data_IF_034421592940
#
_entry.id   IF_034421592940
#
_cell.length_a   1.000
_cell.length_b   1.000
_cell.length_c   1.000
_cell.angle_alpha   90.00
_cell.angle_beta   90.00
_cell.angle_gamma   90.00
#
_symmetry.space_group_name_H-M   'P 1'
#
loop_
_entity.id
_entity.type
_entity.pdbx_description
1 polymer ?
#
# COMPACT_ATOMS: atom_id res chain seq x y z
N UNK A 1 -8.80 7.74 -5.93
CA UNK A 1 -8.62 9.32 -4.53
C UNK A 1 -7.73 9.04 -4.70
N UNK A 2 -7.69 10.71 -4.09
CA UNK A 2 -5.87 11.52 -4.36
C UNK A 2 -6.46 12.00 -2.51
N UNK A 3 -5.13 12.37 -1.79
CA UNK A 3 -5.05 13.32 -0.84
C UNK A 3 -3.82 13.84 -1.01
N UNK A 4 -5.12 15.00 -1.41
CA UNK A 4 -3.55 16.72 -1.58
C UNK A 4 -4.47 17.47 -0.69
N UNK A 5 -3.50 17.98 0.22
CA UNK A 5 -3.89 19.45 0.49
C UNK A 5 -2.67 19.97 0.98
N UNK A 6 -2.62 21.10 0.96
CA UNK A 6 -1.36 22.22 0.88
C UNK A 6 -0.77 21.92 2.14
N UNK A 7 -1.75 22.34 3.48
CA UNK A 7 -1.16 21.86 4.63
C UNK A 7 -0.15 20.46 5.16
N UNK A 8 -0.23 19.17 3.94
CA UNK A 8 0.47 18.46 4.48
C UNK A 8 1.95 18.51 3.57
N UNK A 9 2.52 19.49 2.46
CA UNK A 9 3.63 19.72 2.31
C UNK A 9 4.90 19.83 2.75
N UNK A 10 4.61 19.80 4.45
CA UNK A 10 5.39 19.71 5.75
C UNK A 10 5.10 18.56 6.20
N UNK A 11 4.22 17.84 6.29
CA UNK A 11 4.17 16.65 7.11
C UNK A 11 5.26 15.79 6.94
N UNK A 12 5.55 15.65 8.32
CA UNK A 12 6.70 14.66 8.85
C UNK A 12 6.10 13.08 8.31
N UNK A 13 7.35 11.92 8.05
CA UNK A 13 6.76 11.14 8.15
C UNK A 13 5.90 10.73 9.62
N UNK A 14 6.03 11.11 10.84
CA UNK A 14 4.89 10.50 11.63
C UNK A 14 3.43 11.40 11.77
N UNK A 15 3.54 12.03 11.19
CA UNK A 15 2.00 12.64 10.73
C UNK A 15 1.79 12.16 9.17
N UNK A 16 2.22 11.84 8.25
CA UNK A 16 1.77 11.13 6.86
C UNK A 16 1.39 9.83 7.12
N UNK A 17 1.48 8.68 7.88
CA UNK A 17 1.31 7.37 7.76
C UNK A 17 -0.35 7.83 8.65
N UNK A 18 -0.57 8.52 9.13
CA UNK A 18 -2.03 8.73 9.87
C UNK A 18 -3.02 9.15 8.99
N UNK A 19 -2.54 10.33 7.94
CA UNK A 19 -3.49 10.82 6.89
C UNK A 19 -3.77 9.49 6.13
N UNK A 20 -2.39 8.73 5.27
CA UNK A 20 -3.01 7.54 4.61
C UNK A 20 -3.59 6.47 5.09
N UNK A 21 -3.12 6.20 6.72
CA UNK A 21 -4.13 5.22 7.28
C UNK A 21 -6.03 5.32 7.74
N UNK A 22 -6.17 6.89 7.87
CA UNK A 22 -7.42 7.09 7.55
C UNK A 22 -7.76 7.60 6.34
N UNK A 23 -7.52 7.63 5.46
CA UNK A 23 -7.93 7.59 3.68
C UNK A 23 -8.33 6.32 3.04
N UNK A 24 -7.14 4.95 4.31
CA UNK A 24 -7.65 3.47 3.95
C UNK A 24 -8.68 3.68 4.61
N UNK A 25 -8.81 3.42 5.53
CA UNK A 25 -10.24 3.27 6.74
C UNK A 25 -11.65 3.79 5.36
N UNK A 26 -11.55 4.91 5.38
CA UNK A 26 -12.72 5.72 4.50
C UNK A 26 -12.73 5.21 3.79
N UNK A 27 -12.11 4.64 2.40
CA UNK A 27 -12.11 3.83 1.07
C UNK A 27 -12.74 2.30 1.16
N UNK A 28 -12.86 2.16 2.72
CA UNK A 28 -13.75 0.44 2.68
C UNK A 28 -12.85 -0.18 2.96
N UNK A 29 -13.54 -1.58 3.60
CA UNK A 29 -12.42 -2.68 3.77
C UNK A 29 -11.92 -3.22 2.87
N UNK A 30 -10.81 -3.57 2.52
CA UNK A 30 -9.95 -4.31 2.32
C UNK A 30 -8.97 -5.44 2.57
N UNK A 31 -8.85 -6.84 1.64
CA UNK A 31 -8.23 -7.61 1.78
C UNK A 31 -6.97 -7.60 2.00
N UNK A 32 -6.37 -7.04 0.86
CA UNK A 32 -4.92 -6.90 0.59
C UNK A 32 -4.45 -4.63 0.86
N UNK A 33 -3.31 -4.67 1.33
CA UNK A 33 -2.89 -2.98 0.70
C UNK A 33 -1.59 -3.23 0.37
N UNK A 34 -1.37 -2.78 -1.06
CA UNK A 34 -0.31 -2.88 -1.42
C UNK A 34 0.17 -1.33 -1.57
N UNK A 35 1.91 -1.43 -1.31
CA UNK A 35 2.69 -0.20 -0.83
C UNK A 35 4.07 -0.40 -1.40
N UNK A 36 4.70 0.63 -1.73
CA UNK A 36 5.97 0.64 -2.19
C UNK A 36 7.00 0.35 -0.78
N UNK A 37 8.32 -0.01 -1.29
CA UNK A 37 9.07 -0.23 -0.30
C UNK A 37 9.32 0.72 0.97
N UNK A 38 9.72 2.05 0.36
CA UNK A 38 10.27 3.40 0.72
C UNK A 38 9.98 4.56 -0.46
N UNK A 39 9.91 5.97 -0.14
CA UNK A 39 10.17 6.72 -1.08
C UNK A 39 11.37 7.00 -1.38
N UNK A 40 11.73 7.76 -3.09
CA UNK A 40 13.16 7.76 -3.05
C UNK A 40 13.55 9.46 -2.77
N UNK A 41 13.24 9.92 -2.18
CA UNK A 41 13.76 11.11 -1.35
C UNK A 41 14.14 10.97 0.38
N UNK A 42 13.25 9.73 1.03
CA UNK A 42 13.78 10.41 2.54
C UNK A 42 14.36 8.45 3.02
N UNK A 43 14.14 8.11 2.02
CA UNK A 43 14.67 6.29 1.89
C UNK A 43 14.29 5.97 3.40
N UNK A 44 13.43 6.45 3.68
CA UNK A 44 12.99 5.75 5.34
C UNK A 44 12.31 4.70 5.66
N UNK A 45 11.77 4.02 4.60
CA UNK A 45 10.95 2.86 4.79
C UNK A 45 10.30 2.49 5.78
N UNK A 46 9.85 3.28 6.81
CA UNK A 46 8.86 3.47 8.09
C UNK A 46 6.98 3.53 8.36
N UNK A 47 7.21 3.99 6.90
CA UNK A 47 5.64 4.95 6.99
C UNK A 47 4.83 3.57 7.13
N UNK A 48 5.16 2.48 5.95
CA UNK A 48 4.21 1.15 5.65
C UNK A 48 3.92 0.25 7.11
N UNK A 49 4.99 0.46 7.85
CA UNK A 49 4.80 -0.64 9.35
C UNK A 49 4.13 0.14 10.05
N UNK A 50 3.81 2.09 10.17
CA UNK A 50 3.24 2.51 11.09
C UNK A 50 1.56 2.62 10.82
N UNK A 51 1.15 2.13 9.33
CA UNK A 51 0.34 2.34 8.87
C UNK A 51 -0.39 1.30 8.85
N UNK A 52 0.46 -0.32 8.70
CA UNK A 52 -0.14 -1.65 9.42
C UNK A 52 -0.55 -1.70 10.81
N UNK A 53 0.35 -1.52 11.67
CA UNK A 53 0.15 -1.11 13.04
C UNK A 53 -1.34 -0.14 13.26
N UNK A 54 -1.14 0.64 12.79
CA UNK A 54 -2.84 1.63 13.44
C UNK A 54 -3.46 0.67 12.59
N UNK A 55 -4.06 0.27 11.67
CA UNK A 55 -4.58 -0.70 11.10
C UNK A 55 -4.72 -2.02 11.49
N UNK A 56 -4.19 -2.68 12.42
CA UNK A 56 -4.26 -3.60 12.83
C UNK A 56 -3.39 -5.41 12.14
N UNK A 57 -3.36 -4.54 11.16
CA UNK A 57 -3.04 -5.84 9.94
C UNK A 57 -1.52 -6.26 10.29
N UNK A 58 -1.27 -7.39 9.29
CA UNK A 58 0.00 -7.92 9.23
C UNK A 58 0.75 -6.84 8.07
N UNK A 59 2.13 -6.98 8.33
CA UNK A 59 2.93 -6.15 7.19
C UNK A 59 4.15 -7.40 6.92
N UNK A 60 4.36 -7.31 5.28
CA UNK A 60 5.43 -8.55 4.46
C UNK A 60 6.31 -7.52 3.92
N UNK A 61 7.45 -6.85 3.86
CA UNK A 61 8.46 -6.46 3.22
C UNK A 61 9.74 -6.60 3.61
N UNK A 62 10.45 -6.49 2.22
CA UNK A 62 10.16 -6.50 0.90
C UNK A 62 9.72 -7.68 -0.06
N UNK A 63 8.60 -7.42 -0.43
CA UNK A 63 8.01 -8.77 -1.51
C UNK A 63 8.14 -8.32 -2.68
N UNK A 64 9.13 -9.57 -3.10
CA UNK A 64 9.33 -10.12 -4.56
C UNK A 64 8.90 -10.80 -5.51
N UNK A 65 7.60 -11.70 -4.57
CA UNK A 65 6.59 -12.33 -5.71
C UNK A 65 5.39 -12.50 -4.46
N UNK A 66 4.39 -12.84 -4.86
CA UNK A 66 3.12 -13.24 -4.49
C UNK A 66 2.86 -14.58 -5.40
N UNK A 67 2.99 -15.83 -4.59
CA UNK A 67 3.28 -17.48 -5.10
C UNK A 67 1.60 -17.28 -4.83
N UNK A 68 0.44 -17.24 -4.38
CA UNK A 68 -0.76 -18.25 -4.11
C UNK A 68 -1.78 -17.25 -3.21
N UNK A 69 -3.00 -16.98 -3.43
CA UNK A 69 -4.24 -16.66 -2.60
C UNK A 69 -4.49 -17.41 -2.54
N UNK A 70 -5.00 -17.62 -1.77
CA UNK A 70 -5.72 -19.08 -1.38
C UNK A 70 -7.45 -18.08 -0.34
N UNK A 71 -8.45 -17.87 -0.77
CA UNK A 71 -9.22 -17.58 -0.10
C UNK A 71 -10.67 -18.74 0.23
N UNK A 72 -10.16 -20.08 0.38
CA UNK A 72 -11.08 -21.14 0.41
C UNK A 72 -11.97 -21.18 2.06
N UNK A 73 -10.74 -20.14 2.89
CA UNK A 73 -11.66 -20.10 4.29
C UNK A 73 -12.07 -18.21 4.66
N UNK A 74 -12.63 -18.60 5.04
CA UNK A 74 -13.39 -17.21 5.70
C UNK A 74 -12.12 -16.15 5.91
N UNK A 75 -11.07 -16.61 6.68
CA UNK A 75 -9.57 -16.12 6.74
C UNK A 75 -8.48 -16.23 5.64
N UNK A 76 -8.83 -15.94 4.46
CA UNK A 76 -8.03 -15.51 3.51
C UNK A 76 -6.61 -15.60 3.58
N UNK A 77 -5.42 -16.56 3.17
CA UNK A 77 -4.27 -16.23 3.25
C UNK A 77 -3.35 -16.03 2.05
N UNK A 78 -2.20 -15.53 1.64
CA UNK A 78 -1.51 -14.82 0.89
C UNK A 78 -0.83 -15.49 1.24
N UNK A 79 0.11 -16.86 0.25
CA UNK A 79 1.77 -16.89 0.23
C UNK A 79 2.60 -16.06 -0.79
N UNK A 80 3.52 -15.44 0.30
CA UNK A 80 4.44 -14.67 -0.89
C UNK A 80 5.66 -15.11 -0.52
N UNK A 81 6.83 -14.21 -1.53
CA UNK A 81 8.53 -14.23 -1.34
C UNK A 81 8.61 -12.75 -0.53
N UNK A 82 9.52 -12.73 0.42
CA UNK A 82 10.04 -11.50 0.63
C UNK A 82 12.11 -11.68 0.48
N UNK A 83 12.56 -11.28 0.07
CA UNK A 83 14.10 -10.50 0.44
C UNK A 83 14.33 -10.29 1.66
N UNK A 84 15.25 -10.94 2.27
CA UNK A 84 16.04 -10.89 3.52
C UNK A 84 17.73 -10.93 3.24
N UNK A 85 18.30 -10.63 4.07
CA UNK A 85 19.94 -10.72 4.06
C UNK A 85 20.80 -12.14 3.87
N UNK A 86 20.07 -12.72 4.29
CA UNK A 86 20.37 -14.48 4.55
C UNK A 86 19.42 -15.10 2.79
N UNK A 87 18.96 -14.77 1.95
CA UNK A 87 18.52 -15.10 0.80
C UNK A 87 17.01 -14.80 0.62
N UNK A 88 15.88 -15.32 0.04
CA UNK A 88 14.56 -15.32 -0.40
C UNK A 88 14.05 -16.05 0.88
N UNK A 89 13.18 -15.64 1.35
CA UNK A 89 12.15 -16.43 2.73
C UNK A 89 10.55 -16.46 2.36
N UNK A 90 10.16 -17.54 2.39
CA UNK A 90 8.56 -17.69 1.95
C UNK A 90 7.84 -17.63 2.85
N UNK A 91 7.15 -16.80 3.26
CA UNK A 91 5.96 -16.37 4.16
C UNK A 91 4.64 -16.70 4.16
N UNK A 92 3.85 -16.98 5.16
CA UNK A 92 2.59 -16.74 4.97
C UNK A 92 1.69 -15.93 5.83
N UNK A 93 0.73 -15.31 5.06
CA UNK A 93 0.33 -14.23 5.84
C UNK A 93 -1.36 -14.45 5.80
N UNK A 94 -2.06 -14.31 6.93
CA UNK A 94 -3.47 -13.86 6.91
C UNK A 94 -3.82 -12.69 6.53
N UNK A 95 -5.08 -12.81 5.99
CA UNK A 95 -5.69 -11.22 5.36
C UNK A 95 -6.55 -11.02 6.25
N UNK A 96 -6.96 -9.92 6.58
CA UNK A 96 -6.63 -8.49 5.76
C UNK A 96 -5.01 -8.50 6.22
N UNK A 97 -4.04 -7.68 4.83
CA UNK A 97 -2.49 -7.74 5.12
C UNK A 97 -1.99 -6.99 4.53
N UNK A 98 -0.57 -6.19 4.72
CA UNK A 98 -0.43 -4.95 4.14
C UNK A 98 1.18 -5.41 3.11
N UNK A 99 0.82 -5.13 2.28
CA UNK A 99 2.39 -5.58 1.65
C UNK A 99 3.38 -4.95 1.22
N UNK A 100 4.78 -4.54 1.79
CA UNK A 100 5.35 -3.42 0.64
C UNK A 100 6.37 -4.36 -0.47
N UNK A 101 6.21 -3.74 -1.39
CA UNK A 101 6.26 -4.41 -3.07
C UNK A 101 7.40 -4.34 -3.29
N UNK A 102 8.49 -4.71 -3.93
CA UNK A 102 9.98 -4.22 -4.70
C UNK A 102 9.55 -3.73 -6.04
N UNK A 103 10.29 -3.46 -6.38
CA UNK A 103 10.26 -3.03 -8.24
C UNK A 103 10.64 -4.78 -9.20
N UNK A 104 11.05 -5.46 -8.05
CA UNK A 104 11.35 -7.08 -8.57
C UNK A 104 10.00 -7.73 -9.00
N UNK A 105 8.87 -7.26 -8.13
CA UNK A 105 7.69 -7.95 -8.35
C UNK A 105 7.12 -8.57 -9.28
N UNK A 106 7.15 -8.18 -10.52
CA UNK A 106 6.72 -8.10 -11.75
C UNK A 106 7.01 -6.96 -13.11
N UNK A 107 6.82 -7.13 -13.81
CA UNK A 107 7.40 -6.38 -15.10
C UNK A 107 5.91 -5.98 -15.57
N UNK A 108 5.77 -4.60 -15.27
CA UNK A 108 4.79 -3.41 -15.73
C UNK A 108 3.93 -3.73 -16.74
N UNK A 109 2.52 -3.71 -17.15
CA UNK A 109 2.10 -4.22 -18.38
C UNK A 109 1.96 -2.89 -19.19
N UNK A 110 2.08 -2.58 -20.34
CA UNK A 110 1.79 -1.30 -21.42
C UNK A 110 0.64 -0.97 -21.91
N UNK A 111 0.09 0.27 -20.89
CA UNK A 111 -0.93 0.58 -21.43
C UNK A 111 -1.52 0.60 -22.70
N UNK A 112 -2.26 -0.01 -23.40
CA UNK A 112 -3.18 0.17 -24.72
C UNK A 112 -3.57 1.92 -24.67
N UNK A 113 -3.54 2.35 -26.02
CA UNK A 113 -4.04 3.92 -26.34
C UNK A 113 -4.91 4.36 -25.86
N UNK A 114 -6.42 3.13 -26.07
CA UNK A 114 -7.40 3.29 -25.15
C UNK A 114 -7.69 3.68 -23.89
N UNK A 115 -6.70 3.41 -23.19
CA UNK A 115 -6.47 2.70 -21.46
C UNK A 115 -5.76 4.54 -21.17
N UNK A 116 -5.15 4.92 -22.08
CA UNK A 116 -4.20 6.11 -21.93
C UNK A 116 -5.63 7.39 -21.87
N UNK A 117 -6.18 6.87 -22.78
CA UNK A 117 -7.50 8.16 -23.37
C UNK A 117 -8.32 7.88 -22.19
N UNK A 118 -8.64 7.32 -21.48
CA UNK A 118 -9.48 6.85 -20.52
C UNK A 118 -8.82 7.72 -19.47
N UNK A 119 -7.82 7.24 -18.78
CA UNK A 119 -7.24 7.33 -17.62
C UNK A 119 -6.83 9.04 -17.84
N UNK A 120 -6.73 9.85 -18.66
CA UNK A 120 -6.68 11.27 -19.11
C UNK A 120 -7.98 11.86 -18.48
N UNK A 121 -9.11 11.31 -18.91
CA UNK A 121 -10.59 11.67 -18.87
C UNK A 121 -10.89 11.41 -17.77
N UNK A 122 -10.43 10.45 -16.53
CA UNK A 122 -10.51 10.06 -15.39
C UNK A 122 -10.84 10.88 -13.94
N UNK A 123 -12.02 11.06 -13.47
CA UNK A 123 -11.95 12.31 -12.14
C UNK A 123 -11.81 11.37 -11.16
N UNK A 124 -10.61 11.83 -10.49
CA UNK A 124 -10.46 11.38 -9.29
C UNK A 124 -10.58 12.04 -8.37
N UNK A 125 -11.38 11.55 -7.57
CA UNK A 125 -11.84 12.36 -6.31
C UNK A 125 -10.51 12.77 -5.29
N UNK A 126 -10.30 13.96 -5.05
CA UNK A 126 -9.40 14.55 -4.64
C UNK A 126 -10.43 14.80 -2.47
N UNK A 127 -9.44 14.34 -1.90
CA UNK A 127 -9.75 14.55 0.09
C UNK A 127 -8.85 15.25 0.53
N UNK A 128 -9.17 16.18 1.54
CA UNK A 128 -8.41 17.30 1.61
C UNK A 128 -8.62 16.62 3.71
N UNK A 129 -7.45 17.61 4.66
CA UNK A 129 -7.03 17.45 5.91
C UNK A 129 -9.27 17.22 6.07
N UNK A 130 -10.26 18.28 5.88
CA UNK A 130 -11.01 18.42 6.98
C UNK A 130 -12.09 17.20 6.34
N UNK A 131 -11.82 16.54 5.02
CA UNK A 131 -12.44 15.78 4.88
C UNK A 131 -11.89 14.27 5.32
N UNK A 132 -11.03 14.10 5.74
CA UNK A 132 -10.84 12.87 6.95
C UNK A 132 -10.73 13.00 8.20
N UNK A 133 -11.09 14.33 9.13
CA UNK A 133 -10.75 14.68 10.15
C UNK A 133 -10.02 14.25 11.40
N UNK A 134 -8.78 14.35 9.97
CA UNK A 134 -7.28 14.38 10.82
C UNK A 134 -6.97 15.17 11.61
N UNK A 135 -6.42 15.35 12.55
CA UNK A 135 -5.91 17.06 13.36
C UNK A 135 -5.05 16.92 13.37
#
# INVERSE_FOLDING_TARGET
MLLADPEWLHADAASLWKIIATGILKSGPFDLVLCGRQASDTDGGQVLHWIALYLGIPVVTPVTRIETVDNSNEDGTLTVHRLTEEGTQRVRVKLPAMLGVSSEMNEPRLPPMRGLMNAGRAMIPAWKKADLGVR
#
